data_IF_947909292309
#
_entry.id   IF_947909292309
#
_cell.length_a   1.000
_cell.length_b   1.000
_cell.length_c   1.000
_cell.angle_alpha   90.00
_cell.angle_beta   90.00
_cell.angle_gamma   90.00
#
_symmetry.space_group_name_H-M   'P 1'
#
loop_
_entity.id
_entity.type
_entity.pdbx_description
1 polymer ?
2 polymer ?
3 non-polymer ?
4 non-polymer ?
5 non-polymer ?
6 non-polymer ?
7 water ?
#
# COMPACT_ATOMS: atom_id res chain seq x y z
N UNK A 3 -6.37 0.93 25.49
CA UNK A 3 -6.06 -0.48 25.72
C UNK A 3 -5.74 -1.15 24.39
N UNK A 4 -4.46 -1.36 24.12
CA UNK A 4 -4.00 -1.84 22.82
C UNK A 4 -4.34 -3.30 22.59
N UNK A 5 -4.28 -3.71 21.33
CA UNK A 5 -4.67 -5.05 20.95
C UNK A 5 -3.60 -6.10 21.24
N UNK A 6 -3.90 -7.06 22.12
CA UNK A 6 -3.01 -8.18 22.36
C UNK A 6 -3.13 -9.29 21.31
N UNK A 7 -2.11 -10.14 21.22
CA UNK A 7 -2.14 -11.26 20.31
C UNK A 7 -3.03 -12.39 20.79
N UNK A 8 -3.75 -13.02 19.87
CA UNK A 8 -4.51 -14.20 20.18
C UNK A 8 -3.63 -15.43 20.32
N UNK A 9 -3.78 -16.12 21.44
CA UNK A 9 -2.95 -17.25 21.77
C UNK A 9 -3.28 -18.46 20.93
N UNK A 10 -4.47 -18.47 20.34
CA UNK A 10 -4.98 -19.62 19.61
C UNK A 10 -4.79 -19.52 18.09
N UNK A 11 -4.17 -18.44 17.64
CA UNK A 11 -3.86 -18.27 16.22
C UNK A 11 -2.37 -17.97 16.08
N UNK A 12 -1.64 -18.87 15.43
CA UNK A 12 -0.17 -18.85 15.40
C UNK A 12 0.50 -19.22 14.09
N UNK A 13 0.01 -20.27 13.44
CA UNK A 13 0.76 -20.91 12.38
C UNK A 13 0.33 -20.50 10.98
N UNK A 14 1.16 -20.85 10.00
CA UNK A 14 0.83 -20.60 8.61
C UNK A 14 -0.39 -21.45 8.26
N UNK A 15 -0.52 -22.62 8.89
CA UNK A 15 -1.71 -23.46 8.70
C UNK A 15 -2.96 -22.76 9.24
N UNK A 16 -2.83 -22.10 10.40
CA UNK A 16 -3.90 -21.26 10.95
C UNK A 16 -4.27 -20.15 9.95
N UNK A 17 -3.26 -19.50 9.37
CA UNK A 17 -3.49 -18.44 8.38
C UNK A 17 -4.30 -18.93 7.17
N UNK A 18 -3.90 -20.08 6.63
CA UNK A 18 -4.63 -20.69 5.51
C UNK A 18 -6.08 -20.99 5.88
N UNK A 19 -6.32 -21.57 7.06
CA UNK A 19 -7.68 -21.86 7.50
C UNK A 19 -8.54 -20.59 7.58
N UNK A 20 -7.97 -19.52 8.12
CA UNK A 20 -8.66 -18.24 8.20
C UNK A 20 -8.98 -17.70 6.81
N UNK A 21 -8.05 -17.85 5.88
CA UNK A 21 -8.30 -17.39 4.53
C UNK A 21 -9.41 -18.24 3.89
N UNK A 22 -9.48 -19.50 4.29
CA UNK A 22 -10.50 -20.41 3.78
C UNK A 22 -11.89 -20.06 4.32
N UNK A 23 -11.95 -19.74 5.61
CA UNK A 23 -13.21 -19.57 6.30
C UNK A 23 -13.75 -18.14 6.38
N UNK A 24 -12.86 -17.14 6.39
CA UNK A 24 -13.28 -15.77 6.56
C UNK A 24 -13.87 -15.22 5.25
N UNK A 25 -14.80 -14.29 5.38
CA UNK A 25 -15.55 -13.81 4.23
C UNK A 25 -15.77 -12.29 4.23
N UNK A 26 -15.12 -11.60 5.16
CA UNK A 26 -15.14 -10.14 5.23
C UNK A 26 -13.74 -9.63 5.58
N UNK A 27 -12.82 -9.86 4.68
CA UNK A 27 -11.41 -9.61 4.94
C UNK A 27 -11.05 -8.18 4.60
N UNK A 28 -10.31 -7.51 5.49
CA UNK A 28 -9.64 -6.28 5.10
C UNK A 28 -8.19 -6.62 4.80
N UNK A 29 -7.75 -6.19 3.61
CA UNK A 29 -6.34 -6.19 3.25
C UNK A 29 -5.84 -4.76 3.24
N UNK A 30 -4.88 -4.47 4.13
CA UNK A 30 -4.25 -3.16 4.24
C UNK A 30 -2.87 -3.25 3.59
N UNK A 31 -2.69 -2.54 2.48
CA UNK A 31 -1.44 -2.59 1.73
C UNK A 31 -0.67 -1.29 1.76
N UNK A 32 0.65 -1.43 1.68
CA UNK A 32 1.55 -0.31 1.50
C UNK A 32 2.44 -0.52 0.30
N UNK A 33 3.50 0.29 0.22
CA UNK A 33 4.35 0.35 -0.97
C UNK A 33 5.07 -0.97 -1.27
N UNK A 34 5.19 -1.83 -0.26
CA UNK A 34 5.84 -3.12 -0.47
C UNK A 34 5.17 -4.02 -1.49
N UNK A 35 3.86 -3.88 -1.72
CA UNK A 35 3.17 -4.79 -2.63
C UNK A 35 3.47 -4.45 -4.08
N UNK A 36 4.11 -3.31 -4.32
CA UNK A 36 4.43 -2.88 -5.68
C UNK A 36 5.93 -2.93 -5.98
N UNK A 37 6.71 -3.28 -4.97
CA UNK A 37 8.18 -3.34 -5.10
C UNK A 37 8.57 -4.33 -6.21
N UNK A 38 7.94 -5.50 -6.22
CA UNK A 38 8.22 -6.51 -7.23
C UNK A 38 7.80 -6.05 -8.62
N UNK A 39 6.89 -5.08 -8.69
CA UNK A 39 6.43 -4.49 -9.94
C UNK A 39 7.45 -3.54 -10.55
N UNK A 40 8.42 -3.13 -9.74
CA UNK A 40 9.41 -2.18 -10.17
C UNK A 40 9.25 -0.79 -9.58
N UNK A 41 8.44 -0.68 -8.52
CA UNK A 41 8.22 0.61 -7.85
C UNK A 41 8.80 0.57 -6.44
N UNK A 42 9.93 1.24 -6.22
CA UNK A 42 10.49 1.18 -4.87
C UNK A 42 9.59 1.80 -3.80
N UNK A 43 9.72 1.31 -2.57
CA UNK A 43 8.93 1.80 -1.44
C UNK A 43 9.46 3.14 -0.94
N UNK A 44 8.97 3.60 0.21
CA UNK A 44 9.39 4.89 0.74
C UNK A 44 10.59 4.83 1.69
N UNK A 45 10.61 3.84 2.58
CA UNK A 45 11.53 3.92 3.72
C UNK A 45 12.73 2.96 3.72
N UNK A 46 12.83 2.12 2.69
CA UNK A 46 13.94 1.17 2.62
C UNK A 46 15.18 1.84 2.02
N UNK A 47 16.33 1.17 2.18
CA UNK A 47 17.61 1.67 1.71
C UNK A 47 17.55 2.18 0.26
N UNK A 48 16.78 1.49 -0.59
CA UNK A 48 16.68 1.89 -2.00
C UNK A 48 15.37 2.63 -2.32
N UNK A 49 14.74 3.21 -1.31
CA UNK A 49 13.41 3.79 -1.46
C UNK A 49 13.40 5.28 -1.74
N UNK A 50 12.19 5.82 -1.90
CA UNK A 50 11.98 7.21 -2.27
C UNK A 50 12.66 8.21 -1.35
N UNK A 51 12.55 8.02 -0.04
CA UNK A 51 13.07 9.02 0.87
C UNK A 51 14.61 9.07 0.82
N UNK A 52 15.24 7.91 0.70
CA UNK A 52 16.70 7.84 0.57
C UNK A 52 17.14 8.56 -0.72
N UNK A 53 16.45 8.30 -1.81
CA UNK A 53 16.73 8.97 -3.08
C UNK A 53 16.58 10.48 -2.94
N UNK A 54 15.48 10.92 -2.32
CA UNK A 54 15.23 12.34 -2.16
C UNK A 54 16.35 13.01 -1.35
N UNK A 55 16.91 12.31 -0.38
CA UNK A 55 17.98 12.86 0.43
C UNK A 55 19.20 13.18 -0.44
N UNK A 56 19.35 12.44 -1.53
CA UNK A 56 20.46 12.64 -2.45
C UNK A 56 20.11 13.65 -3.54
N UNK A 57 18.93 13.50 -4.14
CA UNK A 57 18.55 14.30 -5.30
C UNK A 57 17.97 15.67 -4.95
N UNK A 58 17.55 15.85 -3.70
CA UNK A 58 16.95 17.11 -3.24
C UNK A 58 17.48 17.48 -1.86
N UNK A 59 18.80 17.65 -1.75
CA UNK A 59 19.46 17.85 -0.46
C UNK A 59 19.10 19.18 0.20
N UNK A 60 18.52 20.11 -0.55
CA UNK A 60 18.13 21.40 0.02
C UNK A 60 16.88 21.31 0.89
N UNK A 61 16.09 20.24 0.73
CA UNK A 61 14.89 20.05 1.53
C UNK A 61 15.30 19.93 2.98
N UNK A 62 14.48 20.45 3.91
CA UNK A 62 14.79 20.29 5.33
C UNK A 62 14.90 18.82 5.71
N UNK A 63 14.07 17.99 5.08
CA UNK A 63 14.16 16.53 5.18
C UNK A 63 13.36 15.93 4.03
N UNK A 64 13.58 14.64 3.71
CA UNK A 64 12.87 14.07 2.57
C UNK A 64 11.35 14.17 2.67
N UNK A 65 10.82 14.10 3.89
CA UNK A 65 9.38 14.14 4.13
C UNK A 65 8.77 15.46 3.66
N UNK A 66 9.58 16.52 3.64
CA UNK A 66 9.10 17.84 3.25
C UNK A 66 8.58 17.85 1.82
N UNK A 67 9.07 16.94 0.99
CA UNK A 67 8.57 16.79 -0.37
C UNK A 67 7.05 16.51 -0.38
N UNK A 68 6.55 15.88 0.68
CA UNK A 68 5.13 15.49 0.76
C UNK A 68 4.46 16.13 1.97
N UNK A 69 4.93 17.33 2.33
CA UNK A 69 4.43 18.03 3.50
C UNK A 69 3.69 19.29 3.03
N UNK A 70 2.46 19.47 3.50
CA UNK A 70 1.63 20.54 2.97
C UNK A 70 2.16 21.93 3.36
N UNK A 71 2.73 22.06 4.55
CA UNK A 71 3.19 23.38 4.98
C UNK A 71 4.44 23.78 4.20
N UNK A 72 5.26 22.80 3.82
CA UNK A 72 6.42 23.09 3.00
C UNK A 72 6.01 23.38 1.56
N UNK A 73 5.09 22.58 1.03
CA UNK A 73 4.58 22.76 -0.33
C UNK A 73 4.00 24.16 -0.50
N UNK A 74 3.34 24.64 0.54
CA UNK A 74 2.77 25.97 0.54
C UNK A 74 3.86 27.03 0.44
N UNK A 75 4.98 26.81 1.14
CA UNK A 75 6.13 27.72 1.08
C UNK A 75 6.79 27.70 -0.29
N UNK A 76 6.92 26.51 -0.86
CA UNK A 76 7.65 26.34 -2.10
C UNK A 76 7.26 25.03 -2.76
N UNK A 77 6.43 25.10 -3.81
CA UNK A 77 5.96 23.90 -4.51
C UNK A 77 6.85 23.46 -5.66
N UNK A 78 7.94 24.17 -5.89
CA UNK A 78 8.81 23.89 -7.03
C UNK A 78 9.47 22.50 -6.96
N UNK A 79 10.03 22.13 -5.80
CA UNK A 79 10.63 20.80 -5.71
C UNK A 79 9.64 19.68 -6.03
N UNK A 80 8.42 19.75 -5.49
CA UNK A 80 7.45 18.71 -5.78
C UNK A 80 7.16 18.56 -7.26
N UNK A 81 7.02 19.67 -7.98
CA UNK A 81 6.69 19.57 -9.39
C UNK A 81 7.90 19.23 -10.24
N UNK A 82 9.09 19.40 -9.67
CA UNK A 82 10.30 18.83 -10.28
C UNK A 82 10.29 17.31 -10.15
N UNK A 83 9.75 16.82 -9.03
CA UNK A 83 9.84 15.40 -8.68
C UNK A 83 8.63 14.55 -9.10
N UNK A 84 7.46 15.20 -9.24
CA UNK A 84 6.20 14.47 -9.33
C UNK A 84 6.14 13.43 -10.44
N UNK A 85 6.76 13.70 -11.58
CA UNK A 85 6.68 12.78 -12.70
C UNK A 85 7.38 11.46 -12.36
N UNK A 86 8.31 11.49 -11.41
CA UNK A 86 8.98 10.27 -10.98
C UNK A 86 8.04 9.28 -10.30
N UNK A 87 6.94 9.78 -9.71
CA UNK A 87 6.01 8.93 -8.97
C UNK A 87 4.63 8.88 -9.61
N UNK A 88 4.50 9.44 -10.80
CA UNK A 88 3.24 9.42 -11.53
C UNK A 88 2.96 7.98 -11.94
N UNK A 89 1.68 7.56 -11.96
CA UNK A 89 1.43 6.18 -12.40
C UNK A 89 2.00 5.90 -13.80
N UNK A 90 2.69 4.78 -13.94
CA UNK A 90 3.36 4.44 -15.18
C UNK A 90 2.65 3.31 -15.90
N UNK A 91 3.43 2.43 -16.51
CA UNK A 91 2.89 1.25 -17.20
C UNK A 91 3.48 -0.01 -16.57
N UNK A 92 3.27 -0.19 -15.28
CA UNK A 92 3.72 -1.38 -14.59
C UNK A 92 2.60 -2.37 -14.56
N UNK A 93 2.94 -3.65 -14.40
CA UNK A 93 1.93 -4.68 -14.28
C UNK A 93 1.74 -5.03 -12.80
N UNK A 94 0.48 -5.30 -12.39
CA UNK A 94 0.19 -5.74 -11.01
C UNK A 94 0.94 -7.01 -10.62
N UNK A 95 1.38 -7.05 -9.36
CA UNK A 95 2.00 -8.24 -8.79
C UNK A 95 1.03 -9.36 -8.49
N UNK A 96 1.58 -10.51 -8.14
CA UNK A 96 0.81 -11.63 -7.62
C UNK A 96 -0.09 -11.24 -6.42
N UNK A 97 0.43 -10.40 -5.53
CA UNK A 97 -0.36 -9.97 -4.39
C UNK A 97 -1.59 -9.16 -4.81
N UNK A 98 -1.43 -8.28 -5.78
CA UNK A 98 -2.56 -7.53 -6.34
C UNK A 98 -3.59 -8.51 -6.91
N UNK A 99 -3.11 -9.51 -7.63
CA UNK A 99 -3.98 -10.49 -8.27
C UNK A 99 -4.70 -11.35 -7.24
N UNK A 100 -4.03 -11.63 -6.13
CA UNK A 100 -4.62 -12.39 -5.04
C UNK A 100 -5.76 -11.60 -4.41
N UNK A 101 -5.52 -10.32 -4.20
CA UNK A 101 -6.53 -9.46 -3.61
C UNK A 101 -7.73 -9.33 -4.58
N UNK A 102 -7.43 -9.24 -5.87
CA UNK A 102 -8.50 -9.16 -6.88
C UNK A 102 -9.38 -10.42 -6.89
N UNK A 103 -8.76 -11.59 -6.73
CA UNK A 103 -9.52 -12.84 -6.70
C UNK A 103 -10.38 -12.96 -5.45
N UNK A 104 -9.84 -12.55 -4.31
CA UNK A 104 -10.61 -12.55 -3.09
C UNK A 104 -11.86 -11.68 -3.28
N UNK A 105 -11.70 -10.55 -3.98
CA UNK A 105 -12.81 -9.62 -4.18
C UNK A 105 -13.81 -10.28 -5.16
N UNK A 106 -13.29 -10.90 -6.20
CA UNK A 106 -14.14 -11.61 -7.16
C UNK A 106 -15.00 -12.69 -6.47
N UNK A 107 -14.42 -13.37 -5.49
CA UNK A 107 -15.14 -14.40 -4.74
C UNK A 107 -16.06 -13.88 -3.65
N UNK A 108 -16.09 -12.56 -3.46
CA UNK A 108 -17.02 -11.97 -2.50
C UNK A 108 -16.49 -11.94 -1.08
N UNK A 109 -15.20 -12.24 -0.90
CA UNK A 109 -14.58 -12.39 0.43
C UNK A 109 -13.83 -11.16 0.93
N UNK A 110 -13.59 -10.21 0.05
CA UNK A 110 -12.87 -8.98 0.39
C UNK A 110 -13.84 -7.92 0.85
N UNK A 111 -13.75 -7.55 2.12
CA UNK A 111 -14.51 -6.40 2.62
C UNK A 111 -13.94 -5.12 2.03
N UNK A 112 -12.61 -4.99 2.06
CA UNK A 112 -11.97 -3.81 1.51
C UNK A 112 -10.49 -4.04 1.38
N UNK A 113 -9.93 -3.47 0.33
CA UNK A 113 -8.50 -3.23 0.24
C UNK A 113 -8.25 -1.76 0.49
N UNK A 114 -7.77 -1.46 1.69
CA UNK A 114 -7.27 -0.11 2.01
C UNK A 114 -5.84 -0.02 1.53
N UNK A 115 -5.61 0.75 0.49
CA UNK A 115 -4.26 0.91 -0.02
C UNK A 115 -3.72 2.29 0.27
N UNK A 116 -2.44 2.35 0.61
CA UNK A 116 -1.76 3.60 0.84
C UNK A 116 -1.04 4.08 -0.41
N UNK A 117 -1.08 3.27 -1.47
CA UNK A 117 -0.32 3.55 -2.68
C UNK A 117 -1.08 4.43 -3.66
N UNK A 118 -0.33 5.17 -4.47
CA UNK A 118 -0.93 6.04 -5.48
C UNK A 118 -0.61 5.54 -6.90
N UNK A 119 -0.13 4.31 -7.01
CA UNK A 119 0.28 3.77 -8.32
C UNK A 119 -0.88 3.24 -9.19
N UNK A 120 -2.07 3.15 -8.62
CA UNK A 120 -3.29 2.70 -9.30
C UNK A 120 -3.25 1.26 -9.81
N UNK A 121 -2.33 0.45 -9.28
CA UNK A 121 -2.24 -0.94 -9.72
C UNK A 121 -3.41 -1.79 -9.25
N UNK A 122 -4.11 -1.37 -8.20
CA UNK A 122 -5.30 -2.10 -7.78
C UNK A 122 -6.39 -2.03 -8.86
N UNK A 123 -6.56 -0.86 -9.45
CA UNK A 123 -7.51 -0.69 -10.55
C UNK A 123 -7.12 -1.58 -11.76
N UNK A 124 -5.85 -1.57 -12.12
CA UNK A 124 -5.37 -2.37 -13.24
C UNK A 124 -5.63 -3.86 -13.01
N UNK A 125 -5.54 -4.28 -11.75
CA UNK A 125 -5.73 -5.68 -11.35
C UNK A 125 -7.18 -6.10 -11.26
N UNK A 126 -8.09 -5.14 -11.33
CA UNK A 126 -9.51 -5.43 -11.27
C UNK A 126 -10.05 -5.62 -9.87
N UNK A 127 -9.31 -5.12 -8.87
CA UNK A 127 -9.83 -5.04 -7.52
C UNK A 127 -10.88 -3.95 -7.55
N UNK A 128 -12.06 -4.23 -7.02
CA UNK A 128 -13.16 -3.23 -7.03
C UNK A 128 -13.35 -2.50 -5.71
N UNK A 129 -13.33 -3.25 -4.61
CA UNK A 129 -13.57 -2.68 -3.29
C UNK A 129 -12.28 -2.06 -2.72
N UNK A 130 -11.82 -1.03 -3.42
CA UNK A 130 -10.60 -0.29 -3.07
C UNK A 130 -10.92 1.00 -2.32
N UNK A 131 -10.07 1.35 -1.35
CA UNK A 131 -10.01 2.72 -0.84
C UNK A 131 -8.59 3.20 -1.00
N UNK A 132 -8.43 4.29 -1.73
CA UNK A 132 -7.13 4.93 -1.90
C UNK A 132 -6.93 5.90 -0.74
N UNK A 133 -6.36 5.38 0.35
CA UNK A 133 -6.25 6.12 1.60
C UNK A 133 -5.48 7.41 1.46
N UNK A 134 -4.48 7.41 0.58
CA UNK A 134 -3.58 8.54 0.48
C UNK A 134 -3.76 9.24 -0.86
N UNK A 135 -4.97 9.11 -1.39
CA UNK A 135 -5.37 9.84 -2.58
C UNK A 135 -4.75 9.31 -3.85
N UNK A 136 -4.65 10.18 -4.85
CA UNK A 136 -4.11 9.80 -6.15
C UNK A 136 -3.95 11.06 -7.01
N UNK A 137 -3.27 10.88 -8.14
CA UNK A 137 -3.07 11.94 -9.11
C UNK A 137 -4.30 12.19 -9.98
N UNK A 138 -5.38 11.45 -9.74
CA UNK A 138 -6.52 11.46 -10.67
C UNK A 138 -7.17 12.85 -10.80
N UNK A 139 -7.09 13.66 -9.75
CA UNK A 139 -7.57 15.03 -9.78
C UNK A 139 -6.58 15.97 -9.12
N UNK A 140 -6.72 17.26 -9.40
CA UNK A 140 -5.93 18.30 -8.75
C UNK A 140 -6.84 19.42 -8.28
N UNK A 141 -6.39 20.16 -7.27
CA UNK A 141 -7.24 21.11 -6.56
C UNK A 141 -6.43 22.36 -6.26
N UNK A 142 -7.00 23.54 -6.52
CA UNK A 142 -6.32 24.80 -6.23
C UNK A 142 -6.18 25.01 -4.73
N UNK A 143 -4.98 25.29 -4.27
CA UNK A 143 -4.73 25.51 -2.85
C UNK A 143 -5.54 26.66 -2.26
N UNK A 144 -5.90 27.63 -3.09
CA UNK A 144 -6.53 28.85 -2.63
C UNK A 144 -8.06 28.78 -2.69
N UNK A 145 -8.59 28.36 -3.83
CA UNK A 145 -10.04 28.42 -4.07
C UNK A 145 -10.69 27.04 -4.18
N UNK A 146 -9.86 26.00 -4.17
CA UNK A 146 -10.30 24.60 -4.20
C UNK A 146 -10.97 24.17 -5.52
N UNK A 147 -10.81 24.98 -6.56
CA UNK A 147 -11.24 24.58 -7.90
C UNK A 147 -10.57 23.26 -8.24
N UNK A 148 -11.39 22.31 -8.71
CA UNK A 148 -10.95 20.95 -9.08
C UNK A 148 -10.79 20.79 -10.58
N UNK A 149 -9.77 20.03 -11.00
CA UNK A 149 -9.63 19.60 -12.40
C UNK A 149 -9.20 18.15 -12.48
N UNK A 150 -9.47 17.53 -13.62
CA UNK A 150 -9.05 16.16 -13.90
C UNK A 150 -7.53 16.16 -14.10
N UNK A 151 -6.91 14.99 -13.95
CA UNK A 151 -5.46 14.87 -14.06
C UNK A 151 -4.92 15.35 -15.42
N UNK A 152 -5.70 15.15 -16.47
CA UNK A 152 -5.25 15.50 -17.82
C UNK A 152 -5.03 17.02 -17.97
N UNK A 153 -5.62 17.81 -17.07
CA UNK A 153 -5.49 19.26 -17.14
C UNK A 153 -4.13 19.76 -16.64
N UNK A 154 -3.49 18.99 -15.75
CA UNK A 154 -2.20 19.38 -15.18
C UNK A 154 -1.07 18.42 -15.60
N UNK A 155 -1.42 17.37 -16.34
CA UNK A 155 -0.46 16.34 -16.71
C UNK A 155 0.74 16.90 -17.51
N UNK A 156 0.44 17.76 -18.49
CA UNK A 156 1.48 18.34 -19.31
C UNK A 156 2.47 19.15 -18.51
N UNK A 157 1.96 19.94 -17.57
CA UNK A 157 2.82 20.74 -16.70
C UNK A 157 3.70 19.87 -15.82
N UNK A 158 3.12 18.78 -15.32
CA UNK A 158 3.84 17.89 -14.41
C UNK A 158 5.09 17.32 -15.08
N UNK A 159 4.94 16.82 -16.30
CA UNK A 159 6.06 16.21 -17.00
C UNK A 159 7.04 17.25 -17.55
N UNK A 160 6.61 18.51 -17.61
CA UNK A 160 7.51 19.61 -17.95
C UNK A 160 8.13 20.21 -16.70
N UNK A 161 7.84 19.60 -15.55
CA UNK A 161 8.40 20.05 -14.28
C UNK A 161 8.04 21.48 -13.89
N UNK A 162 6.86 21.94 -14.33
CA UNK A 162 6.41 23.30 -14.02
C UNK A 162 5.20 23.30 -13.07
N UNK A 163 5.13 24.30 -12.19
CA UNK A 163 4.03 24.43 -11.25
C UNK A 163 2.74 24.84 -11.97
N UNK A 164 1.75 23.94 -12.05
CA UNK A 164 0.50 24.28 -12.76
C UNK A 164 -0.33 25.31 -12.00
N UNK A 165 -1.00 26.20 -12.74
CA UNK A 165 -1.67 27.37 -12.18
C UNK A 165 -3.18 27.21 -12.19
N UNK A 166 -3.84 27.69 -11.13
CA UNK A 166 -5.30 27.75 -11.15
C UNK A 166 -5.73 28.66 -12.29
N UNK A 167 -6.67 28.20 -13.13
CA UNK A 167 -7.15 29.06 -14.21
C UNK A 167 -8.27 29.99 -13.76
N UNK A 168 -8.75 29.83 -12.53
CA UNK A 168 -9.86 30.63 -11.99
C UNK A 168 -9.35 31.81 -11.15
N UNK A 169 -8.38 31.55 -10.28
CA UNK A 169 -7.83 32.61 -9.42
C UNK A 169 -7.08 33.65 -10.23
N UNK A 170 -6.81 34.82 -9.62
CA UNK A 170 -5.98 35.84 -10.25
C UNK A 170 -4.60 35.32 -10.61
N UNK A 171 -4.12 35.68 -11.80
CA UNK A 171 -2.81 35.23 -12.27
C UNK A 171 -1.69 35.73 -11.35
N UNK A 172 -1.99 36.72 -10.52
CA UNK A 172 -1.00 37.27 -9.59
C UNK A 172 -1.15 36.71 -8.17
N UNK A 173 -2.00 35.69 -8.01
CA UNK A 173 -2.12 35.00 -6.72
C UNK A 173 -1.06 33.91 -6.64
N UNK A 174 -0.04 34.10 -5.77
CA UNK A 174 1.11 33.19 -5.77
C UNK A 174 0.77 31.73 -5.48
N UNK A 175 -0.12 31.51 -4.50
CA UNK A 175 -0.40 30.17 -4.01
C UNK A 175 -1.57 29.52 -4.74
N UNK A 176 -2.04 30.13 -5.82
CA UNK A 176 -3.12 29.57 -6.61
C UNK A 176 -2.57 28.51 -7.56
N UNK A 177 -2.09 27.42 -6.97
CA UNK A 177 -1.49 26.32 -7.72
C UNK A 177 -2.31 25.04 -7.56
N UNK A 178 -2.28 24.22 -8.62
CA UNK A 178 -3.11 23.02 -8.68
C UNK A 178 -2.36 21.82 -8.09
N UNK A 179 -2.68 21.48 -6.85
CA UNK A 179 -2.04 20.34 -6.20
C UNK A 179 -2.79 19.05 -6.48
N UNK A 180 -2.12 18.05 -7.09
CA UNK A 180 -2.77 16.75 -7.27
C UNK A 180 -3.24 16.22 -5.92
N UNK A 181 -4.36 15.49 -5.92
CA UNK A 181 -5.01 15.17 -4.68
C UNK A 181 -4.43 13.90 -4.04
N UNK A 182 -3.10 13.91 -3.94
CA UNK A 182 -2.34 12.99 -3.12
C UNK A 182 -2.30 13.58 -1.75
N UNK A 183 -2.47 12.75 -0.73
CA UNK A 183 -2.48 13.26 0.64
C UNK A 183 -1.06 13.54 1.14
N UNK A 184 -0.82 14.78 1.56
CA UNK A 184 0.45 15.18 2.17
C UNK A 184 0.37 15.20 3.68
N UNK A 185 1.51 15.14 4.35
CA UNK A 185 1.52 15.31 5.80
C UNK A 185 0.81 16.64 6.13
N UNK A 186 -0.07 16.62 7.12
CA UNK A 186 -0.82 17.80 7.49
C UNK A 186 -2.16 17.95 6.79
N UNK A 187 -2.48 17.04 5.87
CA UNK A 187 -3.76 17.07 5.14
C UNK A 187 -4.70 15.97 5.61
N UNK A 188 -6.00 16.21 5.44
CA UNK A 188 -6.99 15.17 5.69
C UNK A 188 -6.93 14.09 4.61
N UNK A 189 -7.19 12.86 5.02
CA UNK A 189 -7.40 11.80 4.02
C UNK A 189 -8.78 12.00 3.40
N UNK A 190 -9.01 11.41 2.21
CA UNK A 190 -10.33 11.54 1.56
C UNK A 190 -11.46 11.07 2.45
N UNK A 191 -12.60 11.75 2.34
CA UNK A 191 -13.75 11.41 3.14
C UNK A 191 -14.13 9.94 2.96
N UNK A 192 -13.95 9.41 1.75
CA UNK A 192 -14.25 7.99 1.49
C UNK A 192 -13.58 7.06 2.48
N UNK A 193 -12.35 7.37 2.86
CA UNK A 193 -11.61 6.56 3.82
C UNK A 193 -12.35 6.50 5.16
N UNK A 194 -12.74 7.65 5.68
CA UNK A 194 -13.40 7.71 6.98
C UNK A 194 -14.77 7.05 6.97
N UNK A 195 -15.54 7.26 5.92
CA UNK A 195 -16.86 6.60 5.84
C UNK A 195 -16.72 5.09 5.71
N UNK A 196 -15.82 4.64 4.85
CA UNK A 196 -15.58 3.20 4.68
C UNK A 196 -15.14 2.55 5.99
N UNK A 197 -14.22 3.19 6.72
CA UNK A 197 -13.75 2.62 7.98
C UNK A 197 -14.89 2.51 8.99
N UNK A 198 -15.77 3.50 9.03
CA UNK A 198 -16.90 3.44 9.96
C UNK A 198 -17.83 2.27 9.61
N UNK A 199 -18.08 2.07 8.31
CA UNK A 199 -18.87 0.93 7.89
C UNK A 199 -18.17 -0.40 8.18
N UNK A 200 -16.86 -0.44 7.95
CA UNK A 200 -16.14 -1.72 7.92
C UNK A 200 -15.70 -2.25 9.29
N UNK A 201 -15.52 -1.36 10.26
CA UNK A 201 -14.83 -1.78 11.47
C UNK A 201 -15.57 -2.89 12.25
N UNK A 202 -16.91 -2.87 12.25
CA UNK A 202 -17.65 -3.92 12.95
C UNK A 202 -18.08 -5.07 12.02
N UNK A 203 -17.67 -5.02 10.77
CA UNK A 203 -17.93 -6.11 9.83
C UNK A 203 -16.71 -7.01 9.57
N UNK A 204 -15.51 -6.44 9.63
CA UNK A 204 -14.30 -7.20 9.28
C UNK A 204 -14.17 -8.47 10.13
N UNK A 205 -13.80 -9.59 9.48
CA UNK A 205 -13.54 -10.82 10.22
C UNK A 205 -12.09 -11.33 10.10
N UNK A 206 -11.27 -10.60 9.36
CA UNK A 206 -9.84 -10.92 9.22
C UNK A 206 -9.12 -9.68 8.68
N UNK A 207 -7.99 -9.36 9.29
CA UNK A 207 -7.12 -8.27 8.83
C UNK A 207 -5.78 -8.85 8.38
N UNK A 208 -5.38 -8.51 7.17
CA UNK A 208 -4.09 -8.87 6.63
C UNK A 208 -3.38 -7.60 6.24
N UNK A 209 -2.21 -7.37 6.82
CA UNK A 209 -1.39 -6.21 6.49
C UNK A 209 -0.26 -6.71 5.61
N UNK A 210 -0.10 -6.09 4.44
CA UNK A 210 0.90 -6.49 3.46
C UNK A 210 1.73 -5.32 2.97
N UNK A 211 3.05 -5.43 3.13
CA UNK A 211 3.94 -4.43 2.56
C UNK A 211 3.80 -3.02 3.06
N UNK A 212 3.65 -2.84 4.37
CA UNK A 212 3.64 -1.50 4.96
C UNK A 212 4.37 -1.54 6.31
N UNK A 213 5.03 -0.42 6.61
CA UNK A 213 5.71 -0.23 7.90
C UNK A 213 4.76 0.30 8.97
N UNK A 214 3.55 0.69 8.53
CA UNK A 214 2.52 1.28 9.39
C UNK A 214 3.09 2.34 10.33
N UNK A 215 3.80 3.29 9.71
CA UNK A 215 4.44 4.39 10.42
C UNK A 215 3.64 5.69 10.32
N UNK A 216 2.59 5.69 9.51
CA UNK A 216 1.81 6.91 9.34
C UNK A 216 0.35 6.71 9.75
N UNK A 217 -0.13 7.65 10.55
CA UNK A 217 -1.52 7.70 10.98
C UNK A 217 -2.33 8.46 9.95
N UNK A 218 -3.64 8.22 9.89
CA UNK A 218 -4.42 7.28 10.71
C UNK A 218 -4.45 5.84 10.17
N UNK A 219 -3.86 5.57 9.01
CA UNK A 219 -3.88 4.19 8.50
C UNK A 219 -3.24 3.22 9.52
N UNK A 220 -2.17 3.67 10.17
CA UNK A 220 -1.48 2.84 11.15
C UNK A 220 -2.36 2.53 12.37
N UNK A 221 -3.47 3.24 12.52
CA UNK A 221 -4.39 3.00 13.63
C UNK A 221 -5.44 1.93 13.29
N UNK A 222 -5.48 1.49 12.05
CA UNK A 222 -6.51 0.51 11.67
C UNK A 222 -6.43 -0.76 12.54
N UNK A 223 -5.23 -1.33 12.73
CA UNK A 223 -5.16 -2.56 13.55
C UNK A 223 -5.67 -2.40 14.99
N UNK A 224 -5.62 -1.20 15.54
CA UNK A 224 -6.08 -0.98 16.91
C UNK A 224 -7.52 -0.44 16.97
N UNK A 225 -8.09 -0.14 15.81
CA UNK A 225 -9.44 0.43 15.76
C UNK A 225 -10.53 -0.62 15.54
N UNK A 226 -10.13 -1.82 15.12
CA UNK A 226 -11.09 -2.87 14.87
C UNK A 226 -11.21 -3.71 16.14
N UNK A 227 -12.27 -4.51 16.26
CA UNK A 227 -12.44 -5.34 17.45
C UNK A 227 -11.22 -6.27 17.69
N UNK A 228 -10.77 -6.34 18.95
CA UNK A 228 -9.51 -7.00 19.29
C UNK A 228 -9.48 -8.46 18.95
N UNK A 229 -10.65 -9.09 18.89
CA UNK A 229 -10.69 -10.53 18.67
C UNK A 229 -10.51 -10.88 17.19
N UNK A 230 -10.62 -9.91 16.31
CA UNK A 230 -10.47 -10.17 14.87
C UNK A 230 -9.02 -10.62 14.61
N UNK A 231 -8.82 -11.75 13.93
CA UNK A 231 -7.44 -12.19 13.73
C UNK A 231 -6.66 -11.26 12.82
N UNK A 232 -5.36 -11.14 13.08
CA UNK A 232 -4.48 -10.26 12.31
C UNK A 232 -3.23 -10.99 11.84
N UNK A 233 -2.97 -10.87 10.54
CA UNK A 233 -1.84 -11.50 9.88
C UNK A 233 -0.99 -10.42 9.22
N UNK A 234 0.32 -10.53 9.44
CA UNK A 234 1.29 -9.66 8.82
C UNK A 234 2.05 -10.43 7.73
N UNK A 235 2.15 -9.81 6.56
CA UNK A 235 2.97 -10.32 5.47
C UNK A 235 3.87 -9.18 5.02
N UNK A 236 5.14 -9.23 5.41
CA UNK A 236 5.99 -8.07 5.28
C UNK A 236 7.45 -8.45 5.43
N UNK A 237 8.34 -7.69 4.80
CA UNK A 237 9.78 -8.01 4.88
C UNK A 237 10.31 -7.81 6.29
N UNK A 238 9.69 -6.89 7.03
CA UNK A 238 10.10 -6.52 8.38
C UNK A 238 8.97 -6.77 9.38
N UNK A 239 9.34 -7.15 10.61
CA UNK A 239 8.34 -7.19 11.67
C UNK A 239 7.93 -5.76 12.00
N UNK A 240 6.78 -5.61 12.62
CA UNK A 240 6.28 -4.31 13.05
C UNK A 240 6.18 -4.34 14.58
N UNK A 241 7.28 -3.99 15.27
CA UNK A 241 7.34 -4.21 16.72
C UNK A 241 6.31 -3.41 17.54
N UNK A 242 5.75 -2.37 16.96
CA UNK A 242 4.76 -1.55 17.66
C UNK A 242 3.32 -2.10 17.60
N UNK A 243 3.16 -3.28 17.01
CA UNK A 243 1.82 -3.89 16.89
C UNK A 243 1.90 -5.36 17.26
N UNK A 244 0.76 -5.96 17.59
CA UNK A 244 0.72 -7.35 17.99
C UNK A 244 -0.11 -8.19 17.01
N UNK A 245 0.56 -8.72 15.99
CA UNK A 245 -0.06 -9.62 15.02
C UNK A 245 -0.16 -11.03 15.57
N UNK A 246 -1.10 -11.80 15.06
CA UNK A 246 -1.26 -13.18 15.49
C UNK A 246 -0.27 -14.09 14.79
N UNK A 247 -0.10 -13.87 13.49
CA UNK A 247 0.79 -14.65 12.65
C UNK A 247 1.70 -13.68 11.90
N UNK A 248 3.01 -13.93 11.94
CA UNK A 248 3.99 -13.08 11.29
C UNK A 248 4.70 -13.86 10.17
N UNK A 249 4.37 -13.50 8.94
CA UNK A 249 4.98 -14.10 7.75
C UNK A 249 5.92 -13.07 7.17
N UNK A 250 7.22 -13.28 7.38
CA UNK A 250 8.19 -12.25 7.08
C UNK A 250 9.02 -12.64 5.88
N UNK A 251 9.04 -11.76 4.89
CA UNK A 251 9.68 -12.08 3.62
C UNK A 251 9.02 -11.31 2.49
N UNK A 252 9.41 -11.64 1.27
CA UNK A 252 8.82 -11.05 0.09
C UNK A 252 7.36 -11.45 0.03
N UNK A 253 6.48 -10.47 -0.17
CA UNK A 253 5.06 -10.77 -0.12
C UNK A 253 4.61 -11.67 -1.28
N UNK A 254 5.21 -11.55 -2.46
CA UNK A 254 4.83 -12.45 -3.56
C UNK A 254 5.23 -13.89 -3.25
N UNK A 255 6.40 -14.07 -2.63
CA UNK A 255 6.85 -15.42 -2.25
C UNK A 255 5.89 -16.04 -1.24
N UNK A 256 5.48 -15.24 -0.26
CA UNK A 256 4.59 -15.74 0.77
C UNK A 256 3.18 -15.98 0.22
N UNK A 257 2.69 -15.07 -0.60
CA UNK A 257 1.34 -15.24 -1.14
C UNK A 257 1.31 -16.43 -2.11
N UNK A 258 2.40 -16.63 -2.83
CA UNK A 258 2.53 -17.80 -3.70
C UNK A 258 2.34 -19.08 -2.88
N UNK A 259 3.01 -19.15 -1.73
CA UNK A 259 2.89 -20.32 -0.88
C UNK A 259 1.46 -20.48 -0.36
N UNK A 260 0.86 -19.39 0.11
CA UNK A 260 -0.52 -19.46 0.57
C UNK A 260 -1.47 -19.88 -0.56
N UNK A 261 -1.24 -19.37 -1.77
CA UNK A 261 -2.11 -19.69 -2.91
C UNK A 261 -2.10 -21.18 -3.23
N UNK A 262 -0.93 -21.81 -3.14
CA UNK A 262 -0.83 -23.24 -3.38
C UNK A 262 -1.50 -24.06 -2.29
N UNK A 263 -1.42 -23.59 -1.05
CA UNK A 263 -2.10 -24.28 0.03
C UNK A 263 -3.62 -24.13 -0.08
N UNK A 264 -4.07 -23.02 -0.66
CA UNK A 264 -5.50 -22.77 -0.78
C UNK A 264 -6.09 -23.62 -1.90
N UNK A 265 -5.30 -23.82 -2.95
CA UNK A 265 -5.75 -24.56 -4.12
C UNK A 265 -6.82 -23.79 -4.87
N UNK A 266 -7.74 -24.53 -5.47
CA UNK A 266 -8.80 -23.91 -6.25
C UNK A 266 -8.25 -22.88 -7.23
N UNK A 267 -8.93 -21.75 -7.31
CA UNK A 267 -8.53 -20.68 -8.23
C UNK A 267 -7.29 -19.94 -7.74
N UNK A 268 -7.01 -20.03 -6.45
CA UNK A 268 -5.85 -19.32 -5.89
C UNK A 268 -4.53 -19.92 -6.44
N UNK A 269 -4.45 -21.24 -6.46
CA UNK A 269 -3.26 -21.89 -7.03
C UNK A 269 -3.12 -21.55 -8.51
N UNK A 270 -4.25 -21.35 -9.19
CA UNK A 270 -4.22 -21.05 -10.60
C UNK A 270 -3.68 -19.65 -10.88
N UNK A 271 -3.68 -18.79 -9.87
CA UNK A 271 -3.10 -17.46 -10.04
C UNK A 271 -1.63 -17.55 -10.36
N UNK A 272 -0.98 -18.55 -9.80
CA UNK A 272 0.45 -18.72 -9.97
C UNK A 272 0.68 -19.56 -11.22
N UNK A 273 0.74 -18.89 -12.37
CA UNK A 273 0.81 -19.60 -13.65
C UNK A 273 2.26 -19.83 -14.10
N UNK A 274 3.21 -19.40 -13.28
CA UNK A 274 4.62 -19.61 -13.58
C UNK A 274 5.36 -20.15 -12.36
N UNK A 275 5.98 -21.34 -12.51
CA UNK A 275 6.04 -22.17 -13.73
C UNK A 275 4.72 -22.89 -14.05
N UNK A 276 4.65 -23.53 -15.21
CA UNK A 276 3.44 -24.21 -15.66
C UNK A 276 3.18 -25.50 -14.89
N UNK A 277 1.94 -25.67 -14.43
CA UNK A 277 1.55 -26.85 -13.67
C UNK A 277 1.16 -28.02 -14.57
N UNK A 278 1.07 -29.21 -13.98
CA UNK A 278 0.71 -30.39 -14.72
C UNK A 278 -0.73 -30.24 -15.21
N UNK A 279 -0.93 -30.35 -16.52
CA UNK A 279 -2.28 -30.29 -17.06
C UNK A 279 -2.35 -30.91 -18.45
N UNK A 280 -3.54 -31.36 -18.82
CA UNK A 280 -3.76 -31.94 -20.14
C UNK A 280 -4.01 -30.84 -21.16
N UNK A 281 -3.36 -30.97 -22.32
CA UNK A 281 -3.56 -30.01 -23.40
C UNK A 281 -5.00 -30.07 -23.88
N UNK B 1 11.45 -19.04 -9.39
CA UNK B 1 11.51 -18.22 -8.16
C UNK B 1 12.88 -18.37 -7.51
N UNK B 2 13.04 -17.77 -6.31
CA UNK B 2 14.38 -17.70 -5.69
C UNK B 2 14.82 -19.02 -5.07
N UNK B 3 16.08 -19.04 -4.65
CA UNK B 3 16.67 -20.20 -4.00
C UNK B 3 15.85 -20.61 -2.77
N UNK B 4 15.38 -21.85 -2.76
CA UNK B 4 14.67 -22.42 -1.63
C UNK B 4 13.47 -21.52 -1.24
N UNK B 5 12.85 -20.95 -2.27
CA UNK B 5 11.69 -20.07 -2.12
C UNK B 5 10.52 -20.65 -1.35
N UNK B 6 10.32 -21.96 -1.42
CA UNK B 6 9.19 -22.58 -0.71
C UNK B 6 9.52 -22.98 0.73
N UNK B 7 10.76 -22.74 1.17
CA UNK B 7 11.13 -23.06 2.56
C UNK B 7 11.17 -21.81 3.42
N UNK B 8 10.88 -22.00 4.71
CA UNK B 8 10.94 -20.94 5.69
C UNK B 8 11.73 -21.38 6.93
N UNK B 9 12.17 -20.41 7.71
CA UNK B 9 12.73 -20.66 9.03
C UNK B 9 11.70 -20.26 10.08
N UNK B 10 11.41 -21.14 11.02
CA UNK B 10 10.35 -20.92 12.01
C UNK B 10 10.92 -20.54 13.39
N UNK B 11 10.44 -19.42 13.92
CA UNK B 11 10.73 -19.00 15.30
C UNK B 11 9.42 -19.10 16.07
N UNK B 12 9.27 -20.11 16.92
CA UNK B 12 7.94 -20.35 17.52
C UNK B 12 7.47 -19.24 18.45
N UNK B 13 6.15 -19.06 18.57
CA UNK B 13 5.11 -19.95 18.04
C UNK B 13 4.52 -19.52 16.68
N UNK B 14 4.92 -18.38 16.17
CA UNK B 14 4.11 -17.72 15.15
C UNK B 14 4.88 -16.88 14.14
N UNK B 15 6.21 -17.04 14.07
CA UNK B 15 7.01 -16.27 13.10
C UNK B 15 7.69 -17.16 12.09
N UNK B 16 7.51 -16.79 10.82
CA UNK B 16 8.03 -17.53 9.68
C UNK B 16 8.89 -16.63 8.81
N UNK B 17 10.11 -17.10 8.50
CA UNK B 17 11.06 -16.28 7.78
C UNK B 17 11.25 -16.86 6.40
N UNK B 18 10.90 -16.06 5.41
CA UNK B 18 10.92 -16.49 4.00
C UNK B 18 11.98 -15.68 3.27
N UNK B 19 12.28 -16.12 2.05
CA UNK B 19 13.12 -15.36 1.17
C UNK B 19 12.69 -13.89 1.10
N UNK B 20 13.68 -13.01 1.25
CA UNK B 20 13.48 -11.58 1.15
C UNK B 20 13.32 -10.86 2.47
N UNK B 21 13.21 -11.61 3.56
CA UNK B 21 13.11 -11.01 4.89
C UNK B 21 14.30 -10.12 5.16
N UNK B 22 14.02 -8.96 5.74
CA UNK B 22 15.07 -7.97 5.96
C UNK B 22 16.14 -8.47 6.95
N UNK B 23 15.76 -9.43 7.78
CA UNK B 23 16.70 -10.00 8.78
C UNK B 23 17.92 -10.64 8.11
N UNK B 24 17.81 -11.03 6.84
CA UNK B 24 18.93 -11.61 6.12
C UNK B 24 19.97 -10.58 5.65
N UNK B 25 19.62 -9.31 5.70
CA UNK B 25 20.49 -8.24 5.21
C UNK B 25 21.68 -8.00 6.12
N UNK B 26 22.72 -7.39 5.54
CA UNK B 26 23.90 -6.99 6.29
C UNK B 26 24.00 -5.48 6.28
X LIG C 1 -7.89 28.97 -7.52
X LIG D 1 7.47 -7.88 0.28
X LIG D 1 7.07 -7.61 1.54
X LIG D 1 7.35 -6.49 2.17
X LIG D 1 8.01 -5.55 1.57
X LIG D 1 8.49 -5.74 0.19
X LIG D 1 8.19 -6.95 -0.41
X LIG D 1 8.61 -7.22 -1.77
X LIG D 1 9.18 -4.55 -0.16
X LIG D 1 9.13 -3.71 0.88
X LIG D 1 8.44 -4.31 1.93
X LIG D 1 8.13 -3.70 3.21
X LIG D 1 9.20 -2.87 3.84
X LIG D 1 10.09 -3.66 4.53
X LIG D 1 8.41 -1.94 4.71
X LIG D 1 8.11 -2.42 6.00
X LIG D 1 7.02 -2.83 2.99
X LIG D 1 7.14 -1.77 3.89
X LIG D 1 7.04 -0.44 3.16
X LIG D 1 7.07 0.57 4.12
X LIG D 1 7.12 2.08 3.65
X LIG D 1 8.26 2.27 2.69
X LIG D 1 7.25 2.93 4.83
X LIG D 1 5.84 2.36 2.77
X LIG D 1 4.37 2.61 3.33
X LIG D 1 3.40 2.23 2.26
X LIG D 1 4.11 1.80 4.57
X LIG D 1 4.25 4.15 3.63
X LIG D 1 3.07 4.73 4.09
X LIG D 1 4.26 6.84 4.08
X LIG D 1 5.18 8.91 3.44
X LIG D 1 4.09 8.08 3.51
X LIG D 1 2.45 8.71 2.23
X LIG D 1 3.50 7.85 2.18
X LIG D 1 1.85 6.17 1.59
X LIG D 1 3.08 6.42 2.20
X LIG D 1 3.10 6.18 3.69
X LIG D 1 6.57 -8.30 2.02
X LIG D 1 8.41 -8.02 -2.14
X LIG D 1 9.09 -6.60 -2.23
X LIG D 1 9.53 -2.82 0.91
X LIG D 1 7.89 -4.43 3.84
X LIG D 1 9.69 -2.39 3.14
X LIG D 1 10.38 -4.31 4.01
X LIG D 1 8.90 -1.10 4.76
X LIG D 1 8.77 -2.91 6.29
X LIG D 1 6.39 -1.81 4.52
X LIG D 1 7.78 -0.33 2.55
X LIG D 1 6.19 -0.40 2.66
X LIG D 1 3.02 4.66 5.06
X LIG D 1 2.30 4.29 3.67
X LIG D 1 4.91 9.76 3.50
X LIG D 1 3.45 8.55 4.10
X LIG D 1 2.74 9.53 2.36
X LIG D 1 4.10 8.07 1.42
X LIG D 1 1.78 6.66 0.82
X LIG D 1 3.78 5.87 1.77
X LIG D 1 2.34 6.66 4.09
X LIG E 1 -18.05 -8.66 2.54
X LIG E 1 -18.55 -7.51 1.65
X LIG E 1 -16.95 -9.39 1.99
X LIG E 1 -19.76 -8.02 0.39
X LIG E 1 -18.88 -9.34 2.71
X LIG E 1 -17.76 -8.25 3.51
X LIG E 1 -18.98 -6.73 2.28
X LIG E 1 -17.69 -7.05 1.15
X LIG E 1 -16.70 -9.01 1.12
X LIG E 1 -19.31 -8.13 -0.45
X LIG F 1 4.16 6.12 -6.80
X LIG F 1 3.56 5.38 -7.85
X LIG F 1 4.52 5.24 -5.60
X LIG F 1 5.88 5.36 -5.32
X LIG F 1 3.76 5.54 -4.30
X LIG F 1 2.58 4.75 -4.13
X LIG F 1 5.07 6.60 -7.17
X LIG F 1 3.48 6.90 -6.48
X LIG F 1 3.29 5.98 -8.57
X LIG F 1 4.31 4.20 -5.87
X LIG F 1 6.07 6.27 -5.01
X LIG F 1 4.43 5.37 -3.44
X LIG F 1 3.49 6.60 -4.29
X LIG F 1 2.20 4.91 -3.24
#
# INVERSE_FOLDING_TARGET
GPHMRKKRKDINTIEDAVKLLQECKKIIVLTGAGVSVSCGIPDFRSRDGIYARLAVDFPDLPDPQAMFDIEYFRKDPRPFFKFAKEIYPGQFQPSLCHKFIALSDKEGKLLRNYTQNIDTLEQVAGIQRIIQCHGSFATASCLICKYKVDCEAVRGDIFNQVVPRCPRCPADEPLAIMKPEIVFFGENLPEQFHRAMKYDKDEVDLLIVIGSSLKVRPVALIPSSIPHEVPQILINREPLPHLHFDVELLGDCDVIINELCHRLGGEYAKLCCNPVKLSEI
GPHMGSQYLFLPPNRYIFHGAEVYSDSEDV
ZN ZN
APR N1 C2 N3 C4 C5 C6 N6 N7 C8 N9 C1' C2' O2' C3' O3' O4' C4' C5' O5' PA O1A O2A O3A PB O1B O2B O5D C5D O4D O1D C1D O2D C2D O3D C3D C4D H2 H61 H62 H8 H'1 H'2 HO'2 H'3 HO'3 H'4 H5'1 H5'2 H5R1 H5R2 HOR1 HR'1 HOR2 HR'2 HOR3 HR'3 HR'4
BME C1 C2 O1 S2 H11 H12 H21 H22 HO1 HS2
GOL C1 O1 C2 O2 C3 O3 H11 H12 HO1 H2 HO2 H31 H32 HO3
#
